data_IF_573007536077
#
_entry.id   IF_573007536077
#
_cell.length_a   1.000
_cell.length_b   1.000
_cell.length_c   1.000
_cell.angle_alpha   90.00
_cell.angle_beta   90.00
_cell.angle_gamma   90.00
#
_symmetry.space_group_name_H-M   'P 1'
#
loop_
_entity.id
_entity.type
_entity.pdbx_description
1 polymer ?
#
# COMPACT_ATOMS: atom_id res chain seq x y z
N UNK A 1 -12.42 77.33 44.69
CA UNK A 1 -11.27 77.27 44.65
C UNK A 1 -11.34 75.22 45.18
N UNK A 2 -10.96 74.43 44.28
CA UNK A 2 -10.32 73.13 44.15
C UNK A 2 -10.98 72.75 42.58
N UNK A 3 -9.77 72.36 42.19
CA UNK A 3 -9.81 72.15 40.49
C UNK A 3 -10.72 70.55 40.44
N UNK A 4 -11.82 70.48 40.04
CA UNK A 4 -12.01 69.23 38.96
C UNK A 4 -10.09 68.80 38.03
N UNK A 5 -9.85 68.10 38.09
CA UNK A 5 -8.50 67.56 37.33
C UNK A 5 -7.91 66.35 38.15
N UNK A 6 -8.13 64.85 38.28
CA UNK A 6 -7.45 63.72 37.98
C UNK A 6 -7.79 62.55 36.64
N UNK A 7 -9.09 63.25 36.45
CA UNK A 7 -9.17 61.74 35.66
C UNK A 7 -8.75 61.13 33.99
N UNK A 8 -7.65 62.04 33.98
CA UNK A 8 -7.55 62.10 32.25
C UNK A 8 -5.70 61.59 32.73
N UNK A 9 -5.06 61.27 33.85
CA UNK A 9 -4.06 60.13 33.91
C UNK A 9 -4.31 59.01 33.80
N UNK A 10 -5.42 58.75 34.36
CA UNK A 10 -5.66 56.78 34.38
C UNK A 10 -5.96 56.29 33.32
N UNK A 11 -6.60 57.44 32.13
CA UNK A 11 -6.78 57.05 30.81
C UNK A 11 -5.62 56.72 30.12
N UNK A 12 -4.27 57.74 30.10
CA UNK A 12 -2.91 57.26 29.56
C UNK A 12 -2.10 56.17 30.06
N UNK A 13 -2.37 55.47 31.80
CA UNK A 13 -1.43 54.23 32.16
C UNK A 13 -2.83 53.11 31.42
N UNK A 14 -3.36 53.15 30.83
CA UNK A 14 -4.27 51.86 30.87
C UNK A 14 -3.69 51.44 28.87
N UNK A 15 -3.40 52.39 28.28
CA UNK A 15 -2.72 52.42 26.83
C UNK A 15 -1.27 51.96 26.93
N UNK A 16 -0.61 52.26 27.88
CA UNK A 16 0.83 51.68 27.99
C UNK A 16 1.09 50.26 28.34
N UNK A 17 0.22 50.25 29.17
CA UNK A 17 0.22 48.16 29.92
C UNK A 17 0.10 47.23 28.11
N UNK A 18 -0.84 47.69 27.73
CA UNK A 18 -0.92 46.72 26.64
C UNK A 18 0.53 46.73 25.50
N UNK A 19 1.54 47.58 25.19
CA UNK A 19 2.54 47.51 24.86
C UNK A 19 3.31 46.63 25.32
N UNK A 20 3.28 47.41 26.51
CA UNK A 20 4.54 46.13 27.74
C UNK A 20 4.45 44.95 27.75
N UNK A 21 2.86 44.49 27.71
CA UNK A 21 2.74 43.07 27.68
C UNK A 21 3.17 42.00 26.73
N UNK A 22 3.13 42.76 25.26
CA UNK A 22 3.88 42.63 24.00
C UNK A 22 5.24 42.61 23.98
N UNK A 23 6.31 43.20 24.54
CA UNK A 23 7.68 43.20 24.52
C UNK A 23 8.05 42.04 25.91
N UNK A 24 7.79 41.91 26.74
CA UNK A 24 8.27 40.61 27.81
C UNK A 24 8.34 39.54 27.17
N UNK A 25 7.51 39.35 25.64
CA UNK A 25 6.95 38.16 25.61
C UNK A 25 8.55 37.16 24.59
N UNK A 26 9.65 39.12 24.02
CA UNK A 26 10.18 38.82 23.08
C UNK A 26 12.02 39.06 23.92
N UNK A 27 11.98 38.82 25.39
CA UNK A 27 13.21 39.52 25.82
C UNK A 27 14.30 38.45 25.68
N UNK A 28 14.38 37.21 25.24
CA UNK A 28 14.79 36.02 25.43
C UNK A 28 15.07 35.97 23.61
N UNK A 29 14.01 35.91 22.69
CA UNK A 29 14.01 35.79 21.52
C UNK A 29 14.50 36.12 20.52
N UNK A 30 15.14 36.21 19.97
CA UNK A 30 16.05 36.50 18.65
C UNK A 30 14.90 36.74 17.61
N UNK A 31 15.43 37.98 16.55
CA UNK A 31 14.35 38.05 15.29
C UNK A 31 13.98 36.63 14.34
N UNK A 32 15.48 35.87 14.05
CA UNK A 32 14.90 34.76 13.74
C UNK A 32 15.10 33.21 14.43
N UNK A 33 15.31 33.35 15.93
CA UNK A 33 14.07 32.64 16.71
C UNK A 33 12.84 32.30 16.13
N UNK A 34 11.86 33.88 16.26
CA UNK A 34 10.67 34.40 16.01
C UNK A 34 10.23 33.81 14.76
N UNK A 35 11.06 34.03 13.95
CA UNK A 35 10.88 33.89 12.71
C UNK A 35 10.57 32.09 11.68
N UNK A 36 11.83 31.06 12.49
CA UNK A 36 12.00 29.59 12.62
C UNK A 36 10.57 29.29 13.34
N UNK A 37 10.35 30.06 14.66
CA UNK A 37 8.30 29.83 15.14
C UNK A 37 7.66 29.69 14.57
N UNK A 38 7.46 31.21 14.09
CA UNK A 38 6.44 31.25 12.81
C UNK A 38 6.47 29.86 11.99
N UNK A 39 7.54 29.60 10.95
CA UNK A 39 7.76 28.80 10.30
C UNK A 39 7.06 27.23 10.64
N UNK A 40 7.44 27.00 11.70
CA UNK A 40 7.32 25.78 12.37
C UNK A 40 6.08 25.46 12.64
N UNK A 41 5.52 26.61 13.28
CA UNK A 41 4.21 26.33 13.63
C UNK A 41 3.08 26.71 12.51
N UNK A 42 3.31 27.31 11.29
CA UNK A 42 3.04 27.24 9.97
C UNK A 42 2.76 26.48 9.51
N UNK A 43 3.87 25.22 9.28
CA UNK A 43 3.75 24.01 8.53
C UNK A 43 3.13 22.81 9.29
N UNK A 44 3.84 22.76 11.03
CA UNK A 44 3.05 21.72 11.99
C UNK A 44 1.87 21.85 12.90
N UNK A 45 1.30 22.99 12.86
CA UNK A 45 0.03 23.36 13.55
C UNK A 45 -1.28 24.40 12.92
N UNK A 46 -0.79 24.50 11.56
CA UNK A 46 -1.45 25.63 10.16
C UNK A 46 -1.86 26.51 11.10
N UNK A 47 -1.25 27.75 11.46
CA UNK A 47 -0.74 28.69 12.12
C UNK A 47 -1.45 29.69 10.56
N UNK A 48 -2.61 30.07 10.74
CA UNK A 48 -2.94 31.19 9.60
C UNK A 48 -2.21 32.60 9.49
N UNK A 49 -1.59 33.26 9.02
CA UNK A 49 -1.16 34.04 8.95
C UNK A 49 -1.77 34.87 7.92
N UNK A 50 -1.50 36.55 8.20
CA UNK A 50 -2.18 37.15 6.74
C UNK A 50 -1.01 38.43 7.35
N UNK A 51 -0.22 38.66 5.68
CA UNK A 51 0.75 39.23 5.63
C UNK A 51 1.13 40.54 5.91
N UNK A 52 0.18 41.18 6.69
CA UNK A 52 0.54 42.36 7.61
C UNK A 52 -0.45 42.09 9.25
N UNK A 53 -0.19 41.75 10.10
CA UNK A 53 -0.94 41.35 11.10
C UNK A 53 0.30 42.23 12.32
N UNK A 54 -0.21 43.83 12.95
CA UNK A 54 -0.28 43.66 14.52
C UNK A 54 -0.19 42.86 15.78
N UNK A 55 -0.85 41.79 15.32
CA UNK A 55 -1.10 40.86 16.45
C UNK A 55 -0.51 39.38 16.01
N UNK A 56 0.64 39.68 15.56
CA UNK A 56 1.48 38.05 15.27
C UNK A 56 1.86 37.18 16.08
N UNK A 57 2.59 38.45 17.28
CA UNK A 57 2.88 37.33 18.62
C UNK A 57 1.34 36.97 19.31
N UNK A 58 0.38 37.41 19.45
CA UNK A 58 -0.58 37.06 20.00
C UNK A 58 -1.50 36.08 19.16
N UNK A 59 -1.11 36.02 18.23
CA UNK A 59 -2.19 34.63 17.25
C UNK A 59 -0.87 33.42 17.27
N UNK A 60 -0.20 33.58 17.65
CA UNK A 60 1.31 32.17 17.89
C UNK A 60 0.82 31.65 18.94
N UNK A 61 0.26 32.60 20.26
CA UNK A 61 0.04 32.05 21.91
C UNK A 61 -0.36 31.11 22.07
N UNK A 62 -2.04 30.96 20.91
CA UNK A 62 -2.74 29.85 20.69
C UNK A 62 -2.01 28.25 20.49
N UNK A 63 -0.88 28.47 18.78
CA UNK A 63 -0.38 27.56 18.63
C UNK A 63 1.00 27.03 19.41
N UNK A 64 1.77 27.72 19.97
CA UNK A 64 2.58 28.04 21.26
C UNK A 64 2.42 26.64 22.03
N UNK A 65 0.89 26.95 22.46
CA UNK A 65 0.50 26.62 23.46
C UNK A 65 0.36 24.91 23.41
N UNK A 66 -0.76 24.64 22.18
CA UNK A 66 -1.11 24.19 21.15
C UNK A 66 0.23 22.65 21.26
N UNK A 67 1.37 22.91 20.76
CA UNK A 67 2.73 23.08 20.48
C UNK A 67 3.38 22.27 21.54
N UNK A 68 3.24 23.10 22.81
CA UNK A 68 3.77 22.85 24.52
C UNK A 68 3.13 21.63 24.93
N UNK A 69 2.14 21.40 24.82
CA UNK A 69 1.08 20.54 25.27
C UNK A 69 0.94 19.12 24.23
N UNK A 70 1.36 19.33 23.30
CA UNK A 70 1.60 18.19 22.05
C UNK A 70 2.78 17.35 22.84
N UNK A 71 3.74 18.23 23.26
CA UNK A 71 5.15 17.61 23.64
C UNK A 71 5.32 17.64 24.93
N UNK A 72 4.34 17.52 25.85
CA UNK A 72 4.26 17.51 27.56
C UNK A 72 5.41 18.73 28.14
N UNK A 73 5.06 19.95 27.41
CA UNK A 73 6.18 21.31 27.67
C UNK A 73 4.93 21.77 28.90
N UNK A 74 5.40 22.67 29.69
CA UNK A 74 4.38 23.65 30.12
C UNK A 74 3.87 24.63 29.23
N UNK A 75 2.72 24.71 29.39
CA UNK A 75 2.04 25.55 28.26
C UNK A 75 2.34 26.87 28.80
N UNK A 76 3.66 27.71 28.58
CA UNK A 76 3.74 28.85 29.23
C UNK A 76 3.05 30.09 27.84
N UNK A 77 2.93 29.39 26.58
CA UNK A 77 2.50 30.26 25.43
C UNK A 77 3.64 31.31 24.88
N UNK A 78 5.16 31.24 25.57
CA UNK A 78 6.12 31.85 25.62
C UNK A 78 7.02 31.58 24.41
N UNK A 79 7.83 31.90 23.92
CA UNK A 79 8.93 31.19 22.81
C UNK A 79 10.35 30.75 24.10
N UNK A 80 10.23 30.25 25.05
CA UNK A 80 11.30 29.68 25.84
C UNK A 80 12.00 28.95 25.47
N UNK A 81 13.57 29.05 25.97
CA UNK A 81 14.48 28.13 25.60
C UNK A 81 14.03 26.52 25.60
N UNK A 82 13.37 25.89 26.23
CA UNK A 82 13.00 24.68 25.83
C UNK A 82 12.19 24.49 24.53
N UNK A 83 11.13 25.68 24.32
CA UNK A 83 10.13 25.72 23.58
C UNK A 83 10.92 25.70 22.11
N UNK A 84 11.78 26.56 22.37
CA UNK A 84 12.73 26.78 20.92
C UNK A 84 13.67 25.56 20.78
N UNK A 85 14.39 25.18 21.78
CA UNK A 85 15.16 24.04 21.41
C UNK A 85 13.93 23.10 20.96
N UNK A 86 13.46 22.60 21.54
CA UNK A 86 12.26 21.48 20.61
C UNK A 86 12.00 21.42 19.57
N UNK A 87 11.82 23.09 18.89
CA UNK A 87 11.04 23.53 17.33
C UNK A 87 12.55 23.18 16.26
N UNK A 88 13.79 23.09 16.71
CA UNK A 88 15.03 23.09 15.86
C UNK A 88 15.66 21.42 16.20
N UNK A 89 14.68 20.86 16.57
CA UNK A 89 15.20 18.96 16.99
C UNK A 89 14.49 18.41 15.46
N UNK A 90 15.31 17.98 14.86
CA UNK A 90 15.51 17.14 13.96
C UNK A 90 14.12 15.99 13.51
N UNK A 91 13.32 16.04 13.02
CA UNK A 91 11.83 15.35 12.73
C UNK A 91 11.09 15.13 11.43
N UNK A 92 10.15 14.22 11.99
CA UNK A 92 9.07 14.17 10.64
C UNK A 92 8.70 15.16 10.05
N UNK A 93 8.48 15.45 8.79
CA UNK A 93 7.44 16.73 8.14
C UNK A 93 5.83 16.61 8.47
N UNK A 94 5.63 15.72 8.77
CA UNK A 94 4.00 15.61 8.72
C UNK A 94 3.59 16.24 9.90
N UNK A 95 2.51 17.43 9.76
CA UNK A 95 2.08 17.88 10.65
C UNK A 95 1.14 17.43 12.07
N UNK A 96 1.41 18.01 13.16
CA UNK A 96 1.57 17.25 14.58
C UNK A 96 -0.26 17.43 15.18
N UNK A 97 -0.92 18.06 14.35
CA UNK A 97 -2.47 18.64 14.02
C UNK A 97 -3.13 17.51 13.04
N UNK A 98 -2.80 16.78 12.58
CA UNK A 98 -3.59 15.99 11.97
C UNK A 98 -3.37 14.59 12.61
N UNK A 99 -4.73 14.43 12.78
CA UNK A 99 -5.43 13.22 13.78
C UNK A 99 -5.63 12.24 12.46
N UNK A 100 -4.84 12.14 12.00
CA UNK A 100 -5.35 10.37 11.13
C UNK A 100 -6.14 9.39 11.44
N UNK A 101 -5.82 9.30 12.90
CA UNK A 101 -7.03 8.58 13.60
C UNK A 101 -8.51 8.53 13.53
N UNK A 102 -8.46 10.26 13.66
CA UNK A 102 -10.18 10.72 13.73
C UNK A 102 -10.52 11.28 12.27
N UNK A 103 -10.35 11.79 11.35
CA UNK A 103 -10.39 12.10 10.61
C UNK A 103 -11.62 10.85 9.99
N UNK A 104 -12.93 11.19 9.35
CA UNK A 104 -14.45 10.57 8.64
C UNK A 104 -13.37 9.41 7.66
N UNK A 105 -12.99 8.41 7.91
CA UNK A 105 -12.82 7.39 6.69
C UNK A 105 -11.52 6.59 7.46
N UNK A 106 -10.69 7.08 8.35
CA UNK A 106 -9.63 6.06 8.96
C UNK A 106 -8.83 5.47 8.05
N UNK A 107 -7.87 6.49 6.79
CA UNK A 107 -7.45 5.62 5.96
C UNK A 107 -6.70 4.46 6.05
N UNK A 108 -6.76 3.41 5.53
CA UNK A 108 -6.32 1.97 5.65
C UNK A 108 -5.87 1.47 4.62
N UNK A 109 -4.95 0.72 4.31
CA UNK A 109 -4.98 -0.18 3.08
C UNK A 109 -6.14 -1.19 3.07
N UNK A 110 -6.38 -0.89 2.13
CA UNK A 110 -8.16 -2.12 1.71
C UNK A 110 -7.17 -3.87 1.55
N UNK A 111 -6.38 -3.89 1.46
CA UNK A 111 -5.49 -5.52 1.14
C UNK A 111 -4.11 -5.38 2.36
N UNK A 112 -4.01 -6.54 2.81
CA UNK A 112 -2.98 -6.09 3.84
C UNK A 112 -1.77 -7.03 2.69
N UNK A 113 -1.75 -6.93 1.72
CA UNK A 113 -0.53 -6.77 0.77
C UNK A 113 -0.37 -5.70 0.29
N UNK A 114 0.58 -5.19 0.52
CA UNK A 114 0.85 -3.85 0.20
C UNK A 114 2.35 -3.82 -0.72
N UNK A 115 2.10 -3.25 -1.97
CA UNK A 115 3.16 -3.13 -3.01
C UNK A 115 3.94 -1.72 -2.73
N UNK A 116 5.30 -1.93 -2.82
CA UNK A 116 6.05 -0.59 -2.40
C UNK A 116 7.53 -0.97 -3.84
N UNK A 117 8.14 0.49 -4.18
CA UNK A 117 8.93 0.50 -5.14
C UNK A 117 10.25 1.51 -4.92
N UNK A 118 10.98 1.67 -4.96
CA UNK A 118 11.94 2.63 -4.55
C UNK A 118 12.00 3.50 -6.15
N UNK A 119 11.64 4.95 -6.22
CA UNK A 119 11.75 5.81 -7.23
C UNK A 119 13.65 6.06 -7.86
N UNK A 120 13.66 6.69 -6.64
CA UNK A 120 15.37 7.60 -7.37
C UNK A 120 16.02 7.01 -5.55
N UNK A 121 16.99 6.94 -5.39
CA UNK A 121 17.90 6.23 -4.43
C UNK A 121 18.73 7.92 -4.03
N UNK A 122 19.48 7.62 -2.53
CA UNK A 122 20.26 8.92 -2.04
C UNK A 122 21.52 8.61 -2.69
N UNK A 123 22.04 9.06 -3.15
CA UNK A 123 23.96 9.15 -3.38
C UNK A 123 24.96 8.56 -1.82
N UNK A 124 24.44 8.95 -0.95
CA UNK A 124 25.02 8.65 0.31
C UNK A 124 25.31 7.17 1.03
N UNK A 125 24.58 6.04 0.05
CA UNK A 125 24.30 4.73 0.54
C UNK A 125 24.36 4.01 -1.30
N UNK A 126 25.12 3.16 -1.06
CA UNK A 126 24.57 1.86 -2.21
C UNK A 126 23.34 1.31 -1.98
N UNK A 127 22.94 1.16 -3.34
CA UNK A 127 21.48 0.92 -3.33
C UNK A 127 20.65 -0.49 -2.50
N UNK A 128 21.71 -1.11 -2.08
CA UNK A 128 21.58 -2.74 -1.43
C UNK A 128 21.36 -1.83 0.18
N UNK A 129 22.01 -1.00 0.79
CA UNK A 129 21.79 -0.28 1.70
C UNK A 129 20.62 0.17 2.11
N UNK A 130 20.22 0.64 0.90
CA UNK A 130 18.89 1.75 1.04
C UNK A 130 17.88 0.69 1.03
N UNK A 131 17.64 -0.18 0.02
CA UNK A 131 17.08 -1.61 0.01
C UNK A 131 17.06 -2.21 1.43
N UNK A 132 18.14 -2.80 1.80
CA UNK A 132 17.91 -3.68 3.36
C UNK A 132 17.75 -2.60 4.40
N UNK A 133 17.73 -1.46 4.40
CA UNK A 133 17.02 -0.19 5.56
C UNK A 133 16.04 -0.03 5.34
N UNK A 134 14.89 -0.03 4.55
CA UNK A 134 13.97 -0.21 3.79
C UNK A 134 13.16 -1.34 4.35
N UNK A 135 13.80 -2.61 3.80
CA UNK A 135 13.18 -3.57 4.15
C UNK A 135 13.11 -4.23 5.94
N UNK A 136 14.17 -3.60 6.30
CA UNK A 136 14.14 -3.96 7.96
C UNK A 136 12.64 -3.02 8.67
N UNK A 137 12.68 -1.40 8.02
CA UNK A 137 11.44 -0.71 8.73
C UNK A 137 10.08 -1.50 7.99
N UNK A 138 9.61 -1.62 7.00
CA UNK A 138 8.51 -2.35 6.23
C UNK A 138 8.59 -3.77 7.24
N UNK A 139 9.66 -4.49 7.87
CA UNK A 139 9.47 -5.78 8.72
C UNK A 139 8.89 -5.47 9.95
N UNK A 140 9.36 -3.96 11.34
CA UNK A 140 9.11 -3.55 12.05
C UNK A 140 7.59 -4.18 11.99
N UNK A 141 7.03 -3.46 11.13
CA UNK A 141 5.04 -3.32 10.94
C UNK A 141 4.47 -4.61 10.78
N UNK A 142 4.96 -5.35 9.84
CA UNK A 142 4.29 -6.73 9.33
C UNK A 142 4.87 -7.84 10.42
N UNK A 143 5.91 -7.57 11.35
CA UNK A 143 5.81 -8.56 12.46
C UNK A 143 4.74 -8.12 13.39
N UNK A 144 4.25 -7.46 13.67
CA UNK A 144 3.03 -6.19 14.92
C UNK A 144 1.70 -6.79 13.98
N UNK A 145 1.45 -6.63 13.00
CA UNK A 145 0.37 -6.92 12.36
C UNK A 145 0.13 -7.96 10.75
N UNK A 146 -0.63 -8.46 10.45
CA UNK A 146 -0.75 -9.43 9.07
C UNK A 146 -0.73 -8.85 8.17
N UNK A 147 0.82 -7.86 7.63
CA UNK A 147 0.80 -7.12 6.61
C UNK A 147 1.73 -7.80 6.16
N UNK A 148 1.94 -7.41 4.58
CA UNK A 148 2.77 -8.02 3.15
C UNK A 148 3.21 -7.25 2.53
N UNK A 149 4.78 -6.92 2.41
CA UNK A 149 5.22 -6.17 2.19
C UNK A 149 6.44 -6.16 0.71
N UNK A 150 5.42 -6.34 -0.71
CA UNK A 150 6.18 -7.03 -2.01
C UNK A 150 6.83 -5.52 -2.89
N UNK A 151 7.88 -5.93 -3.19
CA UNK A 151 8.27 -5.27 -3.97
C UNK A 151 8.38 -5.35 -5.33
N UNK A 152 8.15 -4.36 -5.86
CA UNK A 152 7.97 -4.17 -7.61
C UNK A 152 8.98 -3.06 -8.40
N UNK A 153 9.32 -3.83 -9.40
CA UNK A 153 10.17 -3.08 -9.83
C UNK A 153 10.18 -1.95 -10.96
N UNK A 154 8.85 -2.38 -11.65
CA UNK A 154 7.68 -1.58 -12.67
C UNK A 154 6.83 -1.13 -12.45
N UNK A 155 6.00 0.03 -12.88
CA UNK A 155 4.69 0.22 -12.55
C UNK A 155 4.18 1.00 -11.44
N UNK A 156 3.16 0.98 -11.26
CA UNK A 156 2.38 1.64 -9.83
C UNK A 156 2.80 0.67 -8.54
N UNK A 157 2.97 1.60 -7.71
CA UNK A 157 2.93 0.71 -6.45
C UNK A 157 2.00 1.55 -5.07
N UNK A 158 1.57 0.84 -4.48
CA UNK A 158 1.39 1.57 -3.49
C UNK A 158 1.69 2.37 -2.61
N UNK A 159 3.23 1.97 -2.38
CA UNK A 159 4.64 3.29 -1.68
C UNK A 159 5.60 3.41 -2.16
N UNK A 160 5.71 4.22 -2.92
CA UNK A 160 7.13 4.84 -3.47
C UNK A 160 8.10 5.59 -2.48
N UNK A 161 8.79 4.96 -2.25
CA UNK A 161 10.38 5.39 -1.80
C UNK A 161 10.96 6.85 -3.01
N UNK A 162 10.99 7.48 -2.28
CA UNK A 162 12.18 8.22 -3.01
C UNK A 162 12.66 9.56 -2.59
N UNK A 163 14.07 9.88 -2.73
CA UNK A 163 14.97 10.86 -1.93
C UNK A 163 14.63 11.83 -2.94
N UNK A 164 14.26 13.16 -2.24
CA UNK A 164 14.59 14.41 -3.07
C UNK A 164 14.61 15.59 -2.07
N UNK A 165 15.16 16.82 -2.55
CA UNK A 165 15.85 18.30 -1.89
C UNK A 165 14.44 19.10 -2.28
N UNK A 166 14.28 19.66 -1.36
CA UNK A 166 13.49 21.27 -1.40
C UNK A 166 12.28 20.62 -2.15
N UNK A 167 11.83 21.86 -3.06
CA UNK A 167 10.47 21.46 -3.77
C UNK A 167 10.77 20.35 -4.66
N UNK A 168 9.82 19.59 -4.85
CA UNK A 168 10.17 17.78 -5.24
C UNK A 168 8.61 17.54 -5.88
N UNK A 169 7.77 18.59 -6.09
CA UNK A 169 6.61 18.44 -6.78
C UNK A 169 5.14 17.73 -5.88
N UNK A 170 5.52 17.76 -4.66
CA UNK A 170 4.43 17.92 -3.73
C UNK A 170 3.93 19.80 -2.97
N UNK A 171 3.35 19.56 -2.14
CA UNK A 171 2.67 20.96 -1.24
C UNK A 171 3.95 20.69 0.00
N UNK A 172 4.71 19.93 0.37
CA UNK A 172 5.53 20.01 1.05
C UNK A 172 7.01 20.00 1.01
N UNK A 173 7.77 20.86 0.77
CA UNK A 173 8.95 21.62 0.27
C UNK A 173 10.27 20.98 1.51
N UNK A 174 10.99 20.33 1.56
CA UNK A 174 12.10 20.61 2.45
C UNK A 174 12.54 21.56 3.00
N UNK A 175 13.02 22.09 3.95
CA UNK A 175 14.09 22.59 4.67
C UNK A 175 15.84 22.81 4.48
N UNK A 176 15.99 21.63 3.30
CA UNK A 176 17.54 21.39 3.88
C UNK A 176 18.51 20.56 4.83
N UNK A 177 19.29 20.68 5.06
CA UNK A 177 20.06 20.03 6.26
C UNK A 177 19.87 20.57 7.76
N UNK A 178 19.34 19.60 8.20
CA UNK A 178 18.74 19.67 9.52
C UNK A 178 17.01 19.73 9.40
N UNK A 179 16.20 20.02 10.24
CA UNK A 179 14.76 20.38 10.49
C UNK A 179 13.94 18.98 10.24
N UNK A 180 13.28 19.00 8.58
CA UNK A 180 12.50 17.73 7.98
C UNK A 180 13.56 17.31 7.50
N UNK A 181 13.23 15.92 7.77
CA UNK A 181 13.91 14.99 7.94
C UNK A 181 13.06 13.82 6.65
N UNK A 182 11.93 13.75 6.69
CA UNK A 182 11.46 13.00 5.54
C UNK A 182 9.64 13.21 5.80
N UNK A 183 8.88 13.05 4.99
CA UNK A 183 7.77 13.06 5.14
C UNK A 183 6.91 12.34 4.47
N UNK A 184 5.67 11.56 4.67
CA UNK A 184 5.15 10.50 4.12
C UNK A 184 3.46 10.91 4.03
N UNK A 185 2.46 10.17 3.26
CA UNK A 185 1.75 10.54 2.58
C UNK A 185 0.64 9.23 3.39
N UNK A 186 -0.64 9.80 3.57
CA UNK A 186 -1.87 8.40 4.68
C UNK A 186 -1.77 7.55 3.25
N UNK A 187 -2.38 6.26 3.46
CA UNK A 187 -3.17 5.12 2.97
C UNK A 187 -4.21 5.66 1.73
N UNK A 188 -3.98 5.82 0.05
CA UNK A 188 -4.60 6.62 -0.48
C UNK A 188 -4.17 6.16 -2.01
N UNK A 189 -5.25 6.78 -3.12
CA UNK A 189 -4.44 6.82 -4.53
C UNK A 189 -3.51 7.80 -4.64
N UNK A 190 -2.72 7.70 -6.14
CA UNK A 190 -2.04 8.86 -6.14
C UNK A 190 -0.66 8.63 -5.35
N UNK A 191 -0.29 9.95 -4.35
CA UNK A 191 0.78 9.95 -3.62
C UNK A 191 0.37 9.44 -2.45
N UNK A 192 -0.91 9.07 -2.54
CA UNK A 192 -1.25 8.13 -0.76
C UNK A 192 0.07 6.86 -0.87
N UNK A 193 0.37 6.98 0.02
CA UNK A 193 1.36 5.84 0.78
C UNK A 193 2.64 6.20 0.59
N UNK A 194 3.12 7.05 -0.59
CA UNK A 194 4.74 7.53 -0.70
C UNK A 194 5.04 8.10 0.24
N UNK A 195 6.58 7.73 0.24
CA UNK A 195 7.70 7.88 1.33
C UNK A 195 8.81 9.08 0.53
N UNK A 196 9.16 10.23 0.69
CA UNK A 196 9.79 11.39 0.56
C UNK A 196 10.90 11.22 1.62
N UNK A 197 12.19 11.33 1.62
CA UNK A 197 13.30 11.44 2.40
C UNK A 197 14.05 13.05 1.76
N UNK A 198 14.66 13.97 2.78
CA UNK A 198 15.28 14.68 2.56
C UNK A 198 17.15 14.45 1.78
N UNK A 199 16.80 14.62 1.20
CA UNK A 199 18.40 13.93 -0.04
C UNK A 199 19.40 15.33 0.53
N UNK A 200 18.82 16.38 1.00
CA UNK A 200 19.76 17.25 1.89
C UNK A 200 20.33 17.18 3.10
N UNK A 201 19.95 15.87 3.68
CA UNK A 201 20.18 15.38 4.81
C UNK A 201 21.59 14.19 4.28
N UNK A 202 22.12 13.82 5.05
CA UNK A 202 23.21 12.91 4.98
C UNK A 202 22.50 11.65 5.60
N UNK A 203 22.75 10.62 5.04
CA UNK A 203 21.76 9.25 5.40
C UNK A 203 22.71 8.31 5.39
N UNK A 204 23.16 7.44 6.44
CA UNK A 204 23.30 6.39 7.49
C UNK A 204 23.17 5.46 7.43
N UNK A 205 23.82 4.43 7.81
CA UNK A 205 23.09 2.64 8.14
C UNK A 205 23.92 2.64 9.31
N UNK A 206 23.42 1.88 10.24
CA UNK A 206 23.73 1.53 11.78
C UNK A 206 24.99 2.99 12.67
N UNK A 207 25.47 2.47 13.30
CA UNK A 207 26.15 3.08 14.40
C UNK A 207 27.44 4.03 13.63
N UNK A 208 27.92 5.40 14.24
CA UNK A 208 29.23 5.70 13.67
C UNK A 208 29.55 6.99 12.56
N UNK A 209 28.58 6.98 12.01
CA UNK A 209 28.69 8.23 11.28
C UNK A 209 27.88 9.32 11.39
N UNK A 210 28.38 10.48 11.56
CA UNK A 210 27.32 11.61 11.46
C UNK A 210 26.36 11.61 10.50
N UNK A 211 25.05 11.92 10.76
CA UNK A 211 23.92 12.50 9.93
C UNK A 211 22.83 11.29 10.03
N UNK A 212 21.37 11.16 9.50
CA UNK A 212 20.59 10.61 10.03
C UNK A 212 20.84 8.79 9.62
N UNK A 213 19.83 7.70 10.59
CA UNK A 213 19.76 6.60 10.02
C UNK A 213 18.56 6.37 9.57
N UNK A 214 18.48 5.76 7.80
CA UNK A 214 17.73 5.60 7.12
C UNK A 214 16.44 4.79 7.53
N UNK A 215 16.76 3.97 8.16
CA UNK A 215 15.98 2.78 8.80
C UNK A 215 15.07 3.34 10.24
N UNK A 216 15.65 4.12 10.87
CA UNK A 216 15.09 4.77 12.12
C UNK A 216 13.77 5.57 11.55
N UNK A 217 14.32 6.73 10.25
CA UNK A 217 13.14 7.55 9.94
C UNK A 217 12.14 6.64 8.62
N UNK A 218 12.46 5.80 8.43
CA UNK A 218 11.97 5.15 7.08
C UNK A 218 10.75 4.29 8.16
N UNK A 219 11.55 3.52 9.40
CA UNK A 219 10.27 3.21 10.23
C UNK A 219 9.38 4.12 10.59
N UNK A 220 9.37 5.24 10.44
CA UNK A 220 8.54 6.27 11.58
C UNK A 220 7.61 6.69 10.48
N UNK A 221 7.68 6.90 9.07
CA UNK A 221 7.29 7.31 7.85
C UNK A 221 6.29 5.92 7.23
N UNK A 222 6.97 4.79 7.37
CA UNK A 222 6.25 3.66 6.84
C UNK A 222 4.85 3.48 7.75
N UNK A 223 4.78 3.99 9.10
CA UNK A 223 3.41 4.12 10.01
C UNK A 223 2.91 5.26 9.40
N UNK A 224 2.82 6.35 9.00
CA UNK A 224 1.93 7.62 8.17
C UNK A 224 1.33 6.61 6.75
N UNK A 225 2.47 5.99 6.19
CA UNK A 225 1.59 5.29 5.17
C UNK A 225 0.96 4.22 5.52
N UNK A 226 0.92 3.59 6.51
CA UNK A 226 0.16 2.82 6.90
C UNK A 226 -1.71 3.34 7.93
N UNK A 227 -1.08 4.49 7.97
CA UNK A 227 -2.77 5.10 8.65
C UNK A 227 -1.89 5.50 9.85
N UNK A 228 -1.38 5.61 10.58
CA UNK A 228 -0.89 5.98 11.96
C UNK A 228 -0.63 7.72 11.64
N UNK A 229 -1.14 8.08 13.25
CA UNK A 229 -0.58 9.72 13.05
C UNK A 229 0.68 9.87 14.14
N UNK A 230 1.09 11.05 14.33
CA UNK A 230 2.27 11.30 15.48
C UNK A 230 1.74 10.90 16.59
N UNK A 231 2.24 10.10 17.42
CA UNK A 231 2.09 10.05 18.85
C UNK A 231 2.65 10.78 20.18
N UNK A 232 2.12 11.14 20.75
CA UNK A 232 2.32 11.98 22.11
C UNK A 232 3.27 11.41 22.79
N UNK A 233 3.55 10.12 22.94
CA UNK A 233 4.30 9.21 23.96
C UNK A 233 5.97 9.41 22.98
N UNK A 234 6.64 9.94 24.01
CA UNK A 234 7.92 9.87 23.62
C UNK A 234 8.98 8.63 23.57
N UNK A 235 8.35 7.64 23.91
CA UNK A 235 8.84 6.29 23.81
C UNK A 235 8.41 5.65 22.60
N UNK A 236 7.37 6.26 21.69
CA UNK A 236 6.29 5.65 20.10
C UNK A 236 7.42 6.04 19.10
N UNK A 237 7.28 4.86 18.48
CA UNK A 237 8.22 5.26 17.22
C UNK A 237 7.72 6.39 16.20
N UNK A 238 6.19 6.23 16.39
CA UNK A 238 5.63 7.71 15.90
C UNK A 238 5.67 8.96 16.93
N UNK A 239 6.39 8.89 17.71
CA UNK A 239 7.04 10.38 18.00
C UNK A 239 7.70 11.39 17.35
N UNK A 240 7.06 12.33 16.88
CA UNK A 240 8.01 13.03 15.54
C UNK A 240 9.40 13.09 15.81
N UNK A 241 9.99 13.85 16.35
CA UNK A 241 11.33 13.97 16.58
C UNK A 241 12.26 12.97 16.66
N UNK A 242 13.13 12.80 15.91
CA UNK A 242 13.97 11.98 15.24
C UNK A 242 14.96 11.54 16.80
N UNK A 243 14.98 10.29 16.98
CA UNK A 243 15.64 9.61 17.90
C UNK A 243 16.56 7.87 17.37
N UNK A 244 17.59 7.91 17.09
CA UNK A 244 17.97 6.38 16.73
C UNK A 244 17.56 5.81 17.55
N UNK A 245 17.07 3.78 16.34
CA UNK A 245 16.87 3.08 16.86
C UNK A 245 17.82 2.19 16.39
N UNK A 246 17.96 1.15 17.02
CA UNK A 246 19.12 0.01 16.43
C UNK A 246 18.26 -1.01 16.12
N UNK A 247 17.96 -1.35 14.54
CA UNK A 247 16.98 -2.45 13.69
C UNK A 247 17.36 -3.89 14.23
N UNK A 248 18.83 -4.49 14.90
CA UNK A 248 18.92 -5.33 15.56
C UNK A 248 18.06 -5.86 16.42
N UNK A 249 17.89 -4.90 17.72
CA UNK A 249 17.07 -4.97 18.41
C UNK A 249 15.87 -4.17 18.80
N UNK A 250 15.62 -3.56 18.13
CA UNK A 250 14.36 -2.61 18.64
C UNK A 250 12.66 -3.13 18.02
N UNK A 251 11.94 -3.29 19.30
CA UNK A 251 10.64 -4.14 19.35
C UNK A 251 10.04 -2.58 18.98
N UNK A 252 9.28 -3.10 18.23
CA UNK A 252 7.73 -1.96 18.13
C UNK A 252 7.31 -1.22 19.68
N UNK A 253 7.02 -0.30 20.04
CA UNK A 253 6.20 0.21 21.28
C UNK A 253 4.75 -0.23 21.63
N UNK A 254 4.56 -0.33 22.53
CA UNK A 254 3.03 -0.58 23.03
C UNK A 254 2.16 0.39 22.10
N UNK A 255 2.31 1.43 22.46
CA UNK A 255 1.51 2.53 21.85
C UNK A 255 1.51 2.26 19.92
N UNK A 256 2.54 2.28 19.71
CA UNK A 256 2.42 1.91 17.70
C UNK A 256 1.40 0.42 17.63
N UNK A 257 1.82 -0.39 18.47
CA UNK A 257 1.81 -2.13 18.21
C UNK A 257 0.25 -1.82 18.59
N UNK A 258 -0.42 -1.35 19.15
CA UNK A 258 -1.92 -1.25 19.71
C UNK A 258 -2.47 -0.55 18.30
N UNK A 259 -1.87 0.64 18.03
CA UNK A 259 -1.96 1.51 16.75
C UNK A 259 -2.24 1.00 15.56
N UNK A 260 -1.08 0.05 14.74
CA UNK A 260 -1.26 -0.77 13.67
C UNK A 260 -2.02 -1.70 13.94
N UNK A 261 -2.45 -2.41 15.23
CA UNK A 261 -3.23 -4.17 15.28
C UNK A 261 -4.85 -3.18 15.05
N UNK A 262 -4.80 -1.94 15.72
CA UNK A 262 -6.41 -1.50 15.36
C UNK A 262 -6.96 -1.52 14.29
N UNK A 263 -6.03 -0.84 12.96
CA UNK A 263 -6.06 -0.95 11.54
C UNK A 263 -6.11 -2.13 10.92
N UNK A 264 -5.08 -2.79 11.24
CA UNK A 264 -4.49 -4.46 10.36
C UNK A 264 -5.11 -5.77 10.91
N UNK A 265 -5.60 -5.62 12.31
CA UNK A 265 -5.14 -6.81 13.49
C UNK A 265 -4.33 -7.36 13.59
N UNK A 266 -4.32 -8.61 14.85
CA UNK A 266 -2.85 -9.08 15.23
C UNK A 266 -2.75 -10.02 14.18
N UNK A 267 -1.34 -10.08 14.77
CA UNK A 267 -0.70 -10.86 13.55
C UNK A 267 -1.03 -12.58 14.06
N UNK A 268 -2.00 -13.72 13.58
CA UNK A 268 -2.26 -14.59 13.87
C UNK A 268 -0.74 -15.86 13.38
N UNK A 269 -0.18 -16.98 13.85
CA UNK A 269 -0.05 -17.92 13.72
C UNK A 269 -0.34 -18.62 12.05
N UNK A 270 -1.32 -18.39 11.76
CA UNK A 270 -2.12 -19.28 10.51
C UNK A 270 -1.68 -18.44 9.54
N UNK A 271 -1.72 -17.09 9.35
CA UNK A 271 -2.03 -15.62 8.47
C UNK A 271 -0.50 -15.49 7.68
N UNK A 272 0.22 -16.39 7.80
CA UNK A 272 1.61 -16.29 7.01
C UNK A 272 0.86 -16.48 5.39
N UNK A 273 0.76 -15.89 4.59
CA UNK A 273 0.27 -16.37 3.04
C UNK A 273 1.68 -16.95 2.64
N UNK A 274 1.46 -18.22 2.48
CA UNK A 274 2.74 -19.20 2.10
C UNK A 274 2.61 -18.38 0.23
N UNK A 275 3.68 -18.13 -0.18
CA UNK A 275 4.06 -17.29 -1.59
C UNK A 275 4.14 -19.11 -2.18
N UNK A 276 3.39 -19.40 -2.95
CA UNK A 276 3.95 -21.12 -3.57
C UNK A 276 5.59 -20.72 -3.66
N UNK A 277 6.49 -21.54 -3.37
CA UNK A 277 7.33 -21.47 -3.99
C UNK A 277 7.15 -22.21 -5.76
N UNK A 278 7.85 -21.43 -6.52
CA UNK A 278 7.42 -21.77 -7.96
C UNK A 278 7.24 -23.02 -8.58
N UNK A 279 8.33 -23.53 -8.36
CA UNK A 279 8.90 -25.01 -8.32
C UNK A 279 7.92 -25.91 -8.06
N UNK A 280 7.73 -25.82 -6.62
CA UNK A 280 6.99 -26.74 -5.29
C UNK A 280 5.48 -26.45 -5.90
N UNK A 281 4.94 -25.60 -6.95
CA UNK A 281 3.70 -25.55 -7.08
C UNK A 281 3.19 -26.95 -7.98
N UNK A 282 2.81 -27.90 -7.31
CA UNK A 282 2.23 -28.94 -7.48
C UNK A 282 0.47 -28.88 -8.85
N UNK A 283 -0.23 -27.92 -8.94
CA UNK A 283 -1.27 -27.69 -9.29
C UNK A 283 -1.54 -26.09 -9.09
N UNK A 284 -2.27 -25.67 -10.08
CA UNK A 284 -3.00 -24.15 -10.05
C UNK A 284 -4.42 -24.41 -9.72
N UNK A 285 -4.59 -23.01 -9.41
CA UNK A 285 -6.24 -22.77 -8.88
C UNK A 285 -6.83 -22.84 -10.16
N UNK A 286 -6.42 -21.89 -11.26
CA UNK A 286 -7.01 -21.33 -12.15
C UNK A 286 -5.77 -21.00 -13.37
N UNK A 287 -6.09 -20.80 -14.51
CA UNK A 287 -5.25 -20.06 -15.39
C UNK A 287 -6.16 -19.77 -17.06
N UNK A 288 -5.49 -18.71 -16.99
CA UNK A 288 -6.42 -18.26 -18.74
C UNK A 288 -5.55 -17.13 -18.97
N UNK A 289 -5.56 -16.58 -20.63
CA UNK A 289 -4.96 -15.70 -21.74
C UNK A 289 -5.80 -14.50 -21.31
N UNK A 290 -5.07 -13.64 -20.67
CA UNK A 290 -5.53 -12.01 -21.19
C UNK A 290 -4.14 -11.42 -21.95
N UNK A 291 -4.62 -10.72 -22.85
CA UNK A 291 -3.58 -9.72 -24.06
C UNK A 291 -2.77 -10.23 -24.18
N UNK A 292 -1.20 -10.77 -23.90
CA UNK A 292 -0.71 -11.81 -24.61
C UNK A 292 0.27 -12.76 -23.39
N UNK A 293 -0.46 -12.86 -21.79
CA UNK A 293 0.06 -13.24 -20.77
C UNK A 293 -0.90 -14.44 -20.76
N UNK A 294 -0.05 -15.66 -20.40
CA UNK A 294 -0.64 -16.82 -19.75
C UNK A 294 -0.72 -16.70 -18.05
N UNK A 295 -1.54 -16.30 -17.52
CA UNK A 295 -1.85 -16.12 -16.58
C UNK A 295 -2.15 -17.30 -15.34
N UNK A 296 -1.16 -17.58 -14.77
CA UNK A 296 -2.15 -18.72 -13.88
C UNK A 296 -1.98 -18.49 -11.75
N UNK A 297 -3.19 -18.65 -11.29
CA UNK A 297 -3.18 -18.59 -10.25
C UNK A 297 -2.92 -19.25 -9.52
N UNK A 298 -2.62 -19.06 -8.28
CA UNK A 298 -2.22 -20.00 -6.82
C UNK A 298 -2.88 -19.48 -5.51
N UNK A 299 -4.14 -19.68 -4.81
CA UNK A 299 -3.91 -18.74 -3.44
C UNK A 299 -4.29 -17.37 -3.91
N UNK A 300 -3.24 -16.32 -3.30
CA UNK A 300 -3.38 -15.41 -3.46
C UNK A 300 -2.26 -14.79 -4.53
N UNK A 301 -1.75 -15.49 -5.21
CA UNK A 301 -0.71 -15.06 -6.11
C UNK A 301 -0.28 -15.53 -7.39
N UNK A 302 0.12 -15.08 -8.25
CA UNK A 302 0.16 -15.54 -10.17
C UNK A 302 1.43 -14.82 -10.34
N UNK A 303 1.35 -15.75 -11.51
CA UNK A 303 2.16 -16.10 -12.31
C UNK A 303 1.70 -15.48 -14.15
N UNK A 304 2.63 -14.37 -14.64
CA UNK A 304 2.44 -14.23 -15.91
C UNK A 304 3.51 -14.36 -16.61
N UNK A 305 3.20 -15.14 -17.97
CA UNK A 305 4.37 -15.95 -18.96
C UNK A 305 3.43 -14.94 -20.33
N UNK A 306 4.74 -14.57 -20.54
CA UNK A 306 4.39 -14.08 -22.41
C UNK A 306 4.24 -15.44 -23.24
N UNK A 307 3.23 -15.27 -24.23
CA UNK A 307 2.78 -16.06 -25.02
C UNK A 307 3.71 -15.74 -26.46
N UNK A 308 4.52 -14.71 -26.13
CA UNK A 308 5.47 -14.61 -27.85
C UNK A 308 6.82 -15.21 -27.47
N UNK A 309 7.22 -16.30 -28.34
CA UNK A 309 8.24 -17.23 -28.96
C UNK A 309 9.32 -16.25 -28.60
N UNK A 310 9.83 -15.28 -28.79
CA UNK A 310 10.97 -14.66 -28.95
C UNK A 310 11.38 -14.23 -27.23
N UNK A 311 10.61 -14.29 -26.26
CA UNK A 311 10.24 -13.63 -24.86
C UNK A 311 9.35 -15.11 -24.03
N UNK A 312 9.48 -16.11 -24.31
CA UNK A 312 9.39 -17.35 -23.77
C UNK A 312 10.24 -17.18 -22.20
N UNK A 313 11.29 -16.28 -22.14
CA UNK A 313 11.78 -16.46 -20.55
C UNK A 313 11.13 -15.40 -19.70
N UNK A 314 10.55 -14.36 -20.11
CA UNK A 314 10.16 -13.22 -19.35
C UNK A 314 8.95 -14.16 -18.73
N UNK A 315 9.09 -14.26 -17.34
CA UNK A 315 7.90 -14.22 -16.06
C UNK A 315 7.38 -13.51 -15.33
N UNK A 316 6.60 -12.53 -15.36
CA UNK A 316 6.23 -11.74 -13.61
C UNK A 316 5.60 -12.41 -13.46
N UNK A 317 5.41 -11.65 -11.87
CA UNK A 317 5.35 -12.41 -10.84
C UNK A 317 4.78 -11.62 -9.93
N UNK A 318 3.51 -12.04 -8.90
CA UNK A 318 3.38 -11.11 -7.91
C UNK A 318 1.60 -11.37 -6.94
N UNK A 319 1.45 -10.70 -6.34
CA UNK A 319 0.32 -11.10 -5.76
C UNK A 319 -0.92 -10.48 -6.61
N UNK A 320 -2.03 -11.42 -6.16
CA UNK A 320 -3.42 -11.35 -7.07
C UNK A 320 -3.75 -10.03 -6.94
N UNK A 321 -3.70 -10.07 -5.72
CA UNK A 321 -4.51 -8.16 -5.02
C UNK A 321 -3.63 -6.97 -6.12
N UNK A 322 -2.47 -7.41 -6.38
CA UNK A 322 -1.81 -6.23 -7.22
C UNK A 322 -2.57 -6.25 -8.80
N UNK A 323 -2.76 -7.02 -9.31
CA UNK A 323 -2.87 -7.27 -10.60
C UNK A 323 -4.20 -7.08 -11.06
N UNK A 324 -5.08 -7.80 -9.73
CA UNK A 324 -6.56 -7.76 -9.79
C UNK A 324 -7.16 -7.26 -8.86
N UNK A 325 -7.26 -5.93 -8.21
CA UNK A 325 -7.60 -5.49 -7.17
C UNK A 325 -9.26 -5.63 -7.14
N UNK A 326 -9.55 -5.59 -6.38
CA UNK A 326 -11.34 -5.46 -5.74
C UNK A 326 -11.53 -7.29 -6.19
N UNK A 327 -10.94 -7.77 -6.65
CA UNK A 327 -11.59 -9.50 -7.24
C UNK A 327 -11.03 -10.38 -5.36
N UNK A 328 -12.21 -11.01 -4.87
CA UNK A 328 -11.34 -11.95 -4.23
C UNK A 328 -10.41 -12.80 -4.15
N UNK A 329 -9.91 -13.48 -3.46
CA UNK A 329 -8.87 -14.62 -3.85
C UNK A 329 -9.58 -15.84 -2.67
N UNK A 330 -9.27 -16.83 -2.96
CA UNK A 330 -8.71 -17.16 -4.32
C UNK A 330 -9.32 -17.16 -5.58
N UNK A 331 -9.10 -17.44 -6.84
CA UNK A 331 -9.82 -17.32 -7.77
C UNK A 331 -9.95 -19.12 -8.01
N UNK A 332 -11.36 -19.85 -8.49
CA UNK A 332 -11.41 -20.83 -8.72
C UNK A 332 -11.60 -21.58 -9.89
N UNK A 333 -11.71 -20.47 -11.07
CA UNK A 333 -11.41 -21.15 -12.22
C UNK A 333 -11.17 -19.55 -13.14
N UNK A 334 -10.98 -19.88 -14.21
CA UNK A 334 -10.51 -18.86 -15.27
C UNK A 334 -11.23 -19.40 -16.49
N UNK A 335 -11.50 -18.34 -17.39
CA UNK A 335 -11.25 -18.57 -19.27
C UNK A 335 -10.94 -17.16 -19.91
N UNK A 336 -10.27 -17.47 -21.10
CA UNK A 336 -10.82 -16.03 -21.83
C UNK A 336 -11.60 -16.23 -23.20
N UNK A 337 -12.03 -15.46 -23.64
CA UNK A 337 -12.61 -15.07 -24.97
C UNK A 337 -12.09 -14.27 -25.67
N UNK A 338 -11.59 -14.67 -26.76
CA UNK A 338 -9.94 -13.79 -27.10
C UNK A 338 -10.98 -13.26 -28.30
N UNK A 339 -11.67 -13.44 -28.89
CA UNK A 339 -12.39 -12.48 -29.59
C UNK A 339 -13.07 -10.93 -29.18
N UNK A 340 -13.58 -11.27 -28.07
CA UNK A 340 -13.66 -10.24 -26.96
C UNK A 340 -12.61 -9.49 -26.49
N UNK A 341 -11.79 -10.19 -25.82
CA UNK A 341 -10.01 -9.26 -25.52
C UNK A 341 -10.41 -9.46 -24.07
N UNK A 342 -11.45 -10.17 -23.59
CA UNK A 342 -11.98 -10.11 -21.91
C UNK A 342 -11.78 -11.89 -21.00
N UNK A 343 -11.44 -11.51 -19.93
CA UNK A 343 -11.17 -12.94 -19.26
C UNK A 343 -12.26 -12.84 -18.10
N UNK A 344 -12.99 -13.85 -17.64
CA UNK A 344 -13.71 -13.83 -17.07
C UNK A 344 -13.24 -14.77 -16.01
N UNK A 345 -13.01 -14.31 -15.16
CA UNK A 345 -12.38 -14.44 -12.95
C UNK A 345 -13.65 -14.85 -12.28
N UNK A 346 -13.17 -16.65 -11.78
CA UNK A 346 -14.35 -17.03 -11.14
C UNK A 346 -13.90 -17.16 -9.70
N UNK A 347 -14.64 -16.46 -8.61
CA UNK A 347 -14.44 -17.23 -6.85
C UNK A 347 -15.86 -17.17 -6.62
N UNK A 348 -16.17 -18.25 -6.02
CA UNK A 348 -17.54 -18.92 -5.29
C UNK A 348 -18.18 -18.75 -6.54
N UNK A 349 -20.08 -18.13 -6.10
CA UNK A 349 -20.70 -18.54 -6.79
C UNK A 349 -20.77 -17.14 -8.14
N UNK A 350 -19.53 -16.20 -8.15
CA UNK A 350 -19.41 -14.76 -8.72
C UNK A 350 -18.38 -14.87 -10.47
N UNK A 351 -18.77 -14.31 -10.66
CA UNK A 351 -17.19 -13.88 -11.82
C UNK A 351 -17.10 -12.48 -11.99
N UNK A 352 -15.85 -12.46 -12.65
CA UNK A 352 -15.93 -10.69 -12.96
C UNK A 352 -15.41 -10.83 -14.47
N UNK A 353 -15.62 -9.81 -14.86
CA UNK A 353 -14.77 -9.35 -16.57
C UNK A 353 -13.76 -9.02 -16.27
N UNK A 354 -12.66 -9.40 -17.05
CA UNK A 354 -11.34 -8.57 -16.94
C UNK A 354 -11.24 -8.14 -18.20
N UNK A 355 -11.05 -6.74 -18.60
CA UNK A 355 -10.81 -6.81 -19.92
C UNK A 355 -9.27 -6.40 -19.75
N UNK A 356 -8.41 -5.73 -18.92
CA UNK A 356 -7.20 -5.29 -18.21
C UNK A 356 -6.94 -5.62 -16.78
N UNK A 357 -5.41 -5.78 -17.00
CA UNK A 357 -5.04 -5.98 -15.46
C UNK A 357 -5.19 -5.21 -15.03
N UNK A 358 -4.77 -4.70 -13.60
CA UNK A 358 -4.59 -3.82 -12.85
C UNK A 358 -6.05 -2.47 -12.93
N UNK A 359 -6.68 -3.16 -13.31
CA UNK A 359 -8.58 -2.12 -13.72
C UNK A 359 -9.03 -2.36 -12.59
N UNK A 360 -9.43 -0.87 -11.92
CA UNK A 360 -9.79 -0.28 -10.68
C UNK A 360 -11.24 -1.13 -10.29
N UNK A 361 -12.20 -1.64 -11.56
CA UNK A 361 -13.74 -1.85 -11.24
C UNK A 361 -13.70 -2.95 -12.86
N UNK A 362 -14.56 -3.63 -12.44
CA UNK A 362 -14.49 -4.64 -12.95
C UNK A 362 -16.61 -5.18 -12.93
N UNK A 363 -16.71 -5.53 -14.17
CA UNK A 363 -18.68 -6.32 -14.34
C UNK A 363 -18.60 -7.29 -13.82
N UNK A 364 -19.39 -7.49 -12.49
CA UNK A 364 -19.36 -8.99 -11.60
C UNK A 364 -20.96 -9.27 -12.30
N UNK A 365 -21.12 -10.65 -12.25
CA UNK A 365 -22.33 -11.02 -12.37
C UNK A 365 -22.32 -12.43 -11.46
N UNK A 366 -23.14 -13.29 -11.90
CA UNK A 366 -23.50 -14.43 -10.76
C UNK A 366 -23.08 -15.88 -11.55
N UNK A 367 -22.74 -17.12 -11.76
CA UNK A 367 -22.65 -18.16 -11.89
C UNK A 367 -24.12 -18.57 -13.05
N UNK A 368 -25.13 -18.56 -11.70
CA UNK A 368 -26.06 -18.15 -12.22
C UNK A 368 -26.77 -17.82 -13.55
N UNK A 369 -26.72 -16.72 -13.50
CA UNK A 369 -26.83 -16.52 -15.12
C UNK A 369 -26.40 -17.11 -16.36
N UNK A 370 -25.24 -17.83 -16.39
CA UNK A 370 -24.70 -19.36 -17.18
C UNK A 370 -25.62 -20.27 -17.64
N UNK A 371 -27.25 -19.92 -16.05
CA UNK A 371 -27.82 -21.78 -16.01
C UNK A 371 -27.42 -22.46 -15.48
N UNK A 372 -26.54 -22.44 -14.37
CA UNK A 372 -26.05 -23.38 -13.47
C UNK A 372 -27.18 -23.77 -12.36
N UNK A 373 -27.32 -24.94 -12.22
CA UNK A 373 -28.35 -25.10 -10.86
C UNK A 373 -27.56 -24.93 -9.85
N UNK A 374 -28.73 -24.52 -8.64
CA UNK A 374 -28.42 -23.74 -7.02
C UNK A 374 -27.05 -24.91 -6.33
N UNK A 375 -27.60 -26.58 -7.14
CA UNK A 375 -26.19 -26.99 -6.05
C UNK A 375 -25.05 -26.51 -6.66
N UNK A 376 -24.73 -26.46 -7.70
CA UNK A 376 -23.02 -26.09 -8.34
C UNK A 376 -23.07 -24.56 -7.43
N UNK A 377 -22.51 -24.62 -6.42
CA UNK A 377 -22.06 -23.50 -5.92
C UNK A 377 -20.66 -22.63 -5.79
N UNK A 378 -19.43 -23.02 -7.00
CA UNK A 378 -18.42 -22.89 -7.49
C UNK A 378 -17.99 -23.47 -8.99
N UNK A 379 -17.14 -23.29 -9.44
CA UNK A 379 -16.50 -23.60 -10.72
C UNK A 379 -15.95 -24.27 -10.07
N UNK A 380 -15.01 -24.76 -10.93
CA UNK A 380 -13.33 -25.76 -10.72
C UNK A 380 -12.54 -25.59 -11.53
N UNK A 381 -13.17 -25.40 -12.77
CA UNK A 381 -12.20 -24.88 -13.97
C UNK A 381 -13.07 -24.60 -15.18
N UNK A 382 -12.57 -23.62 -15.98
CA UNK A 382 -13.15 -23.06 -17.66
C UNK A 382 -12.14 -22.95 -18.52
N UNK A 383 -12.83 -23.44 -19.82
CA UNK A 383 -12.19 -22.84 -21.19
C UNK A 383 -12.99 -23.24 -22.19
N UNK A 384 -12.86 -21.58 -22.47
CA UNK A 384 -13.65 -21.37 -24.20
C UNK A 384 -12.40 -22.06 -25.54
N UNK A 385 -13.53 -22.65 -26.40
CA UNK A 385 -12.87 -22.88 -27.26
C UNK A 385 -13.30 -22.96 -28.35
N UNK A 386 -12.61 -21.96 -28.89
CA UNK A 386 -12.74 -20.65 -30.12
C UNK A 386 -13.21 -21.57 -31.25
N UNK A 387 -13.20 -22.46 -31.59
CA UNK A 387 -13.44 -23.35 -32.44
C UNK A 387 -14.76 -24.29 -31.98
N UNK A 388 -16.08 -23.61 -32.98
CA UNK A 388 -17.36 -23.89 -32.46
C UNK A 388 -18.11 -22.86 -31.31
N UNK A 389 -17.56 -21.89 -30.47
CA UNK A 389 -17.47 -20.92 -29.96
C UNK A 389 -18.48 -21.92 -28.28
N UNK A 390 -17.86 -22.57 -27.82
CA UNK A 390 -18.40 -23.29 -26.87
C UNK A 390 -17.14 -22.78 -25.57
N UNK A 391 -17.96 -22.81 -24.58
CA UNK A 391 -17.60 -22.55 -23.21
C UNK A 391 -17.42 -23.75 -22.75
N UNK A 392 -16.20 -24.59 -21.71
CA UNK A 392 -16.75 -25.94 -20.90
C UNK A 392 -16.25 -25.36 -19.41
N UNK A 393 -17.41 -25.57 -18.94
CA UNK A 393 -16.88 -25.79 -17.13
C UNK A 393 -16.81 -27.12 -16.38
N UNK A 394 -16.11 -26.86 -15.71
CA UNK A 394 -15.98 -27.94 -14.85
C UNK A 394 -15.98 -28.06 -13.42
N UNK A 395 -16.74 -28.94 -12.47
CA UNK A 395 -17.46 -29.32 -11.46
C UNK A 395 -17.47 -30.34 -10.55
N UNK A 396 -16.51 -30.68 -9.95
CA UNK A 396 -16.02 -32.02 -9.13
C UNK A 396 -15.73 -33.28 -10.78
N UNK A 397 -16.00 -34.49 -10.66
CA UNK A 397 -15.81 -35.25 -11.61
C UNK A 397 -17.25 -34.72 -12.71
N UNK A 398 -17.45 -34.04 -13.23
CA UNK A 398 -18.28 -33.71 -14.56
C UNK A 398 -18.39 -32.03 -15.00
N UNK A 399 -18.31 -32.06 -15.81
CA UNK A 399 -18.36 -30.92 -16.91
C UNK A 399 -19.70 -30.57 -17.92
N UNK A 400 -20.12 -29.12 -17.72
CA UNK A 400 -21.17 -28.43 -18.62
C UNK A 400 -20.27 -27.88 -20.14
N UNK A 401 -21.43 -27.64 -20.52
CA UNK A 401 -20.92 -27.17 -22.04
C UNK A 401 -22.10 -25.99 -22.30
N UNK A 402 -21.29 -24.99 -22.77
CA UNK A 402 -22.21 -23.72 -22.59
C UNK A 402 -21.97 -22.92 -24.30
N UNK A 403 -23.15 -22.95 -24.64
CA UNK A 403 -22.96 -21.84 -26.44
C UNK A 403 -22.87 -20.38 -25.91
N UNK A 404 -21.96 -19.81 -26.19
CA UNK A 404 -21.91 -18.63 -26.16
C UNK A 404 -22.49 -17.88 -27.11
N UNK A 405 -22.69 -18.12 -28.42
CA UNK A 405 -23.45 -17.26 -28.91
C UNK A 405 -25.37 -17.47 -28.99
N UNK A 406 -25.37 -18.66 -28.39
CA UNK A 406 -26.86 -19.08 -27.63
C UNK A 406 -27.03 -18.25 -26.42
N UNK A 407 -25.80 -18.12 -25.31
CA UNK A 407 -26.42 -17.61 -24.22
C UNK A 407 -26.75 -19.13 -23.14
N UNK A 408 -26.35 -19.91 -23.92
CA UNK A 408 -27.21 -21.05 -22.86
C UNK A 408 -26.83 -22.66 -22.52
N UNK A 409 -26.61 -23.04 -21.56
CA UNK A 409 -26.10 -24.62 -20.77
C UNK A 409 -26.71 -25.53 -22.51
N UNK A 410 -26.14 -26.30 -23.15
CA UNK A 410 -26.10 -27.10 -24.10
C UNK A 410 -26.64 -28.73 -23.16
N UNK A 411 -28.24 -29.28 -23.84
CA UNK A 411 -28.57 -30.27 -23.88
C UNK A 411 -27.96 -31.89 -23.21
N UNK A 412 -28.61 -32.64 -22.24
CA UNK A 412 -27.05 -33.27 -22.02
C UNK A 412 -26.01 -33.49 -21.44
N UNK A 413 -26.23 -32.18 -21.07
CA UNK A 413 -24.91 -31.84 -19.70
C UNK A 413 -25.64 -31.22 -18.36
N UNK A 414 -25.08 -31.96 -17.30
CA UNK A 414 -24.07 -32.28 -17.21
C UNK A 414 -22.98 -33.34 -17.56
N UNK A 415 -22.58 -33.97 -17.77
CA UNK A 415 -21.80 -35.31 -17.98
C UNK A 415 -20.26 -35.54 -17.51
N UNK A 416 -19.64 -36.87 -17.00
CA UNK A 416 -18.66 -37.33 -16.11
C UNK A 416 -17.57 -36.82 -17.65
N UNK A 417 -16.36 -35.82 -17.25
CA UNK A 417 -15.34 -35.37 -17.82
C UNK A 417 -14.85 -36.47 -18.55
N UNK A 418 -14.41 -38.14 -18.43
CA UNK A 418 -13.90 -38.74 -18.88
C UNK A 418 -14.65 -39.33 -20.23
N UNK A 419 -15.72 -39.38 -20.33
CA UNK A 419 -16.53 -39.30 -21.27
C UNK A 419 -16.39 -38.60 -22.95
N UNK A 420 -16.28 -37.01 -22.30
CA UNK A 420 -15.62 -36.02 -23.19
C UNK A 420 -14.17 -35.84 -23.55
N UNK A 421 -13.15 -35.76 -22.19
CA UNK A 421 -11.79 -35.96 -22.43
C UNK A 421 -11.13 -37.29 -21.82
N UNK A 422 -11.15 -38.36 -22.48
CA UNK A 422 -10.38 -39.42 -22.40
C UNK A 422 -9.02 -38.87 -21.74
N UNK A 423 -9.33 -40.09 -20.86
CA UNK A 423 -7.48 -40.21 -19.33
C UNK A 423 -7.75 -39.39 -18.64
N UNK A 424 -8.70 -38.00 -18.58
CA UNK A 424 -9.00 -37.14 -17.42
C UNK A 424 -9.81 -38.28 -16.12
N UNK A 425 -9.24 -38.48 -14.73
CA UNK A 425 -9.94 -39.27 -14.12
C UNK A 425 -9.91 -37.94 -12.56
N UNK A 426 -10.64 -37.80 -12.15
CA UNK A 426 -11.13 -37.43 -11.04
C UNK A 426 -11.32 -35.56 -11.90
N UNK A 427 -11.21 -35.02 -10.80
CA UNK A 427 -11.74 -33.24 -10.78
C UNK A 427 -10.29 -32.80 -12.08
N UNK A 428 -10.87 -31.50 -12.79
CA UNK A 428 -9.69 -30.47 -13.17
C UNK A 428 -9.50 -29.44 -12.66
N UNK A 429 -8.07 -29.11 -12.20
CA UNK A 429 -7.88 -27.86 -11.09
C UNK A 429 -7.77 -26.96 -11.91
N UNK A 430 -7.71 -26.76 -13.61
CA UNK A 430 -7.36 -25.87 -14.24
C UNK A 430 -6.75 -25.35 -15.76
N UNK A 431 -8.16 -24.61 -16.55
CA UNK A 431 -8.06 -25.18 -18.17
C UNK A 431 -7.94 -23.79 -18.54
N UNK A 432 -7.11 -24.05 -19.88
CA UNK A 432 -7.12 -22.96 -20.97
C UNK A 432 -7.37 -23.43 -22.01
N UNK A 433 -7.35 -22.04 -23.20
CA UNK A 433 -7.03 -22.78 -24.35
C UNK A 433 -5.64 -21.80 -25.26
N UNK A 434 -4.94 -22.81 -25.85
CA UNK A 434 -3.50 -22.04 -26.32
C UNK A 434 -3.18 -22.44 -28.02
N UNK A 435 -3.40 -21.50 -28.84
CA UNK A 435 -3.20 -22.14 -30.61
C UNK A 435 -3.51 -23.34 -30.71
N UNK A 436 -5.16 -23.14 -30.68
CA UNK A 436 -6.24 -23.75 -30.89
C UNK A 436 -5.94 -25.53 -30.27
N UNK A 437 -5.72 -25.68 -28.87
CA UNK A 437 -5.43 -27.07 -28.24
C UNK A 437 -5.85 -26.91 -26.46
N UNK A 438 -6.53 -27.43 -26.18
CA UNK A 438 -7.34 -27.52 -24.54
C UNK A 438 -5.98 -27.94 -23.95
N UNK A 439 -5.40 -27.26 -22.89
CA UNK A 439 -4.65 -27.36 -21.40
C UNK A 439 -5.62 -27.86 -20.49
N UNK A 440 -5.89 -29.06 -19.91
CA UNK A 440 -6.30 -29.31 -18.88
C UNK A 440 -5.08 -29.54 -17.56
N UNK A 441 -5.46 -28.99 -16.77
CA UNK A 441 -4.88 -29.59 -15.15
C UNK A 441 -5.50 -30.07 -13.77
N UNK A 442 -4.89 -31.34 -13.92
CA UNK A 442 -5.42 -32.29 -13.02
C UNK A 442 -3.90 -32.55 -12.05
N UNK A 443 -4.33 -31.93 -10.58
CA UNK A 443 -2.90 -31.86 -9.88
C UNK A 443 -1.59 -31.50 -10.92
N UNK A 444 -0.17 -32.71 -9.99
CA UNK A 444 1.03 -32.57 -11.28
C UNK A 444 1.04 -32.21 -12.37
N UNK A 445 -0.04 -33.16 -13.31
CA UNK A 445 -0.19 -33.51 -14.82
C UNK A 445 -1.10 -32.39 -15.53
N UNK A 446 -0.05 -31.70 -16.85
CA UNK A 446 -1.41 -31.28 -17.26
C UNK A 446 -1.56 -31.59 -18.67
N UNK A 447 -2.56 -32.26 -19.54
CA UNK A 447 -2.98 -32.68 -20.56
C UNK A 447 -3.26 -31.59 -21.52
N UNK A 448 -2.67 -32.10 -22.92
CA UNK A 448 -3.01 -31.52 -23.95
C UNK A 448 -3.87 -32.13 -25.16
N UNK A 449 -5.29 -31.53 -25.10
CA UNK A 449 -6.07 -32.13 -26.39
C UNK A 449 -6.17 -31.41 -27.54
N UNK A 450 -6.34 -31.54 -28.86
CA UNK A 450 -6.74 -31.37 -29.79
C UNK A 450 -8.39 -30.62 -29.59
N UNK A 451 -8.56 -29.86 -30.69
CA UNK A 451 -9.93 -29.44 -30.51
C UNK A 451 -11.26 -30.30 -30.59
N UNK A 452 -10.95 -31.44 -31.46
CA UNK A 452 -11.63 -32.66 -31.46
C UNK A 452 -11.12 -33.58 -30.02
N UNK A 453 -10.62 -33.04 -29.04
CA UNK A 453 -11.03 -33.46 -28.03
C UNK A 453 -9.87 -35.06 -27.90
N UNK A 454 -9.48 -35.35 -28.86
CA UNK A 454 -7.94 -36.07 -28.27
C UNK A 454 -6.55 -36.01 -27.77
N UNK A 455 -6.33 -36.55 -27.02
CA UNK A 455 -5.29 -36.29 -25.96
C UNK A 455 -3.76 -36.30 -26.96
N UNK A 456 -3.48 -35.47 -26.87
CA UNK A 456 -2.10 -34.90 -28.06
C UNK A 456 -0.74 -35.56 -26.76
N UNK A 457 -0.79 -34.94 -25.40
CA UNK A 457 0.68 -35.10 -25.14
C UNK A 457 -0.14 -34.58 -23.21
N UNK A 458 0.92 -35.32 -22.75
CA UNK A 458 1.27 -34.72 -21.14
C UNK A 458 2.11 -34.45 -20.55
N UNK A 459 2.06 -33.42 -19.95
CA UNK A 459 3.25 -32.94 -18.96
C UNK A 459 3.32 -32.82 -17.67
N UNK A 460 4.30 -32.18 -16.75
CA UNK A 460 4.52 -31.67 -15.36
C UNK A 460 3.84 -29.76 -15.62
N UNK A 461 2.91 -30.28 -14.54
CA UNK A 461 2.05 -28.94 -14.57
C UNK A 461 3.22 -27.50 -14.12
N UNK A 462 4.05 -27.82 -13.43
CA UNK A 462 5.35 -27.01 -12.73
C UNK A 462 6.25 -26.61 -13.90
N UNK A 463 6.14 -27.38 -15.32
CA UNK A 463 7.36 -27.05 -16.56
C UNK A 463 6.36 -25.62 -17.02
N UNK A 464 5.71 -25.21 -17.12
CA UNK A 464 4.60 -24.56 -17.45
C UNK A 464 5.42 -22.88 -16.72
N UNK A 465 6.16 -22.91 -16.05
CA UNK A 465 6.48 -22.02 -15.31
C UNK A 465 7.77 -22.03 -14.79
N UNK A 466 8.48 -22.76 -15.91
CA UNK A 466 10.14 -23.30 -16.54
C UNK A 466 11.23 -23.68 -15.38
N UNK A 467 10.02 -24.67 -14.91
CA UNK A 467 10.66 -25.56 -13.76
C UNK A 467 11.23 -26.88 -14.78
N UNK A 468 11.91 -27.79 -14.13
CA UNK A 468 12.46 -28.94 -14.91
C UNK A 468 12.31 -29.97 -13.96
#
# INVERSE_FOLDING_TARGET
>A
MSWLWPWILLFWMLKMDSVRTSRVALQSCTQEDFQHAEEYLRHFYHLKMRVYNKRRAERMKDKIRAMQHFFDLKETAFLDHKTLNGMKEARCGVPDVENFSFYPGRPKWKSNIITYRIARFTPDLRPEEVENSLHLALKIWSDAAPLKFVQIKEGRADITFSFNSKAHGDFFPFDGPGGVLAHAFEPGEGLGGDVHFDDDEIWTVGRGRPGYNLFTVAAHELGHSLGLSHSKDPTALMYPKYKFINAATYKLPRDDTLGIQALYGKKTRQQELVIPNKCDVISFDAVTVLEKEIIFFKNSYMWMRTNWRSYWNRLKEGPQSVFLPSIPSPIDAAYDIPSQRVAYVFTGPKYWVVQKLESKSYYYGSIYEFGFPEIVRQIDAAVHVSEGGKTYFFTGDYYFSYDEKRNVMDRGFPRKINTGWPGIVGKVDAAFELNGRVHLFCRSKSFIFSHQKRLLHTMNTNAWLGCS
#
